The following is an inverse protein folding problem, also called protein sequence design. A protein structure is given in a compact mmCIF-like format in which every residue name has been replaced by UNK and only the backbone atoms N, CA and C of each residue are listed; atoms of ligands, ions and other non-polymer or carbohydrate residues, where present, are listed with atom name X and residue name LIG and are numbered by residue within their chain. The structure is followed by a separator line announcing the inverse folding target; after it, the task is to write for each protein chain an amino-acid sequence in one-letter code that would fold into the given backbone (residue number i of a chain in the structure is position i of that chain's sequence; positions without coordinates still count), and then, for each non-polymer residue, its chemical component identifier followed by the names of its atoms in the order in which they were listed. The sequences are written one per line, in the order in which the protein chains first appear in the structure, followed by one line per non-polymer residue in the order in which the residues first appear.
data_IF_238013329837
#
_entry.id   IF_238013329837
#
_cell.length_a   1.000
_cell.length_b   1.000
_cell.length_c   1.000
_cell.angle_alpha   90.00
_cell.angle_beta   90.00
_cell.angle_gamma   90.00
#
_symmetry.space_group_name_H-M   'P 1'
#
loop_
_entity.id
_entity.type
_entity.pdbx_description
1 polymer ?
#
# COMPACT_ATOMS: atom_id res chain seq x y z
N UNK A 1 37.08 1.50 -0.96
CA UNK A 1 37.05 2.46 -1.94
C UNK A 1 36.70 2.38 -3.40
N UNK A 2 36.58 1.22 -4.28
CA UNK A 2 36.05 0.99 -5.38
C UNK A 2 34.72 0.99 -5.44
N UNK A 3 33.98 0.10 -4.74
CA UNK A 3 32.40 0.37 -4.72
C UNK A 3 31.79 1.57 -4.37
N UNK A 4 32.56 2.30 -3.70
CA UNK A 4 32.22 4.34 -3.72
C UNK A 4 32.63 4.46 -4.61
N UNK A 5 33.37 4.57 -5.68
CA UNK A 5 33.62 5.31 -6.69
C UNK A 5 32.91 4.58 -7.82
N UNK A 6 32.18 3.71 -8.23
CA UNK A 6 31.17 3.00 -9.11
C UNK A 6 29.73 3.58 -8.91
N UNK A 7 29.56 3.74 -7.53
CA UNK A 7 28.35 4.43 -6.90
C UNK A 7 28.35 5.50 -6.85
N UNK A 8 29.13 6.32 -7.32
CA UNK A 8 29.42 7.49 -6.79
C UNK A 8 28.48 8.32 -8.11
N UNK A 9 28.59 8.45 -9.31
CA UNK A 9 28.17 8.79 -10.52
C UNK A 9 26.49 8.81 -10.56
N UNK A 10 26.11 7.75 -10.08
CA UNK A 10 24.49 6.79 -9.67
C UNK A 10 24.28 7.73 -8.59
N UNK A 11 24.39 7.68 -7.13
CA UNK A 11 24.09 8.53 -6.00
C UNK A 11 24.36 9.74 -6.53
N UNK A 12 25.51 10.22 -6.48
CA UNK A 12 25.76 11.68 -7.01
C UNK A 12 24.56 12.98 -7.25
N UNK A 13 24.09 11.93 -8.97
CA UNK A 13 23.39 12.39 -10.06
C UNK A 13 21.94 12.64 -9.11
N UNK A 14 21.79 11.53 -8.27
CA UNK A 14 20.44 11.20 -7.41
C UNK A 14 20.29 12.58 -6.47
N UNK A 15 21.38 12.11 -5.62
CA UNK A 15 21.59 13.14 -4.93
C UNK A 15 21.69 14.71 -4.99
N UNK A 16 22.04 15.19 -5.87
CA UNK A 16 22.14 16.25 -6.47
C UNK A 16 20.46 17.08 -6.92
N UNK A 17 19.89 15.98 -7.83
CA UNK A 17 18.68 16.34 -8.30
C UNK A 17 17.46 16.29 -7.03
N UNK A 18 17.61 15.45 -6.13
CA UNK A 18 16.79 15.17 -5.48
C UNK A 18 16.86 16.53 -3.99
N UNK A 19 18.42 16.59 -4.06
CA UNK A 19 18.92 17.56 -2.78
C UNK A 19 18.55 18.79 -3.27
N UNK A 20 18.81 18.73 -4.30
CA UNK A 20 18.59 20.46 -4.81
C UNK A 20 16.89 20.99 -5.07
N UNK A 21 16.31 19.95 -5.58
CA UNK A 21 14.69 20.74 -5.16
C UNK A 21 14.29 20.28 -3.93
N UNK A 22 14.20 19.64 -3.15
CA UNK A 22 14.10 19.50 -1.74
C UNK A 22 14.94 20.83 -0.93
N UNK A 23 16.11 21.17 -1.39
CA UNK A 23 16.41 22.78 -0.80
C UNK A 23 15.23 23.96 -1.55
N UNK A 24 15.12 23.87 -2.61
CA UNK A 24 14.30 24.93 -3.10
C UNK A 24 13.09 25.08 -2.16
N UNK A 25 12.37 23.55 -2.34
CA UNK A 25 10.87 23.76 -1.41
C UNK A 25 10.90 23.58 -0.32
N UNK A 26 12.19 24.07 0.31
CA UNK A 26 12.69 24.12 1.83
C UNK A 26 12.13 25.56 1.83
N UNK A 27 13.62 26.06 0.89
CA UNK A 27 13.16 27.99 1.12
C UNK A 27 12.04 28.47 0.50
N UNK A 28 11.53 28.43 -0.56
CA UNK A 28 10.30 28.50 -0.50
C UNK A 28 9.28 28.39 0.59
N UNK A 29 9.59 27.01 1.24
CA UNK A 29 8.53 26.74 2.29
C UNK A 29 8.45 28.28 3.73
N UNK A 30 9.53 28.80 4.09
CA UNK A 30 10.11 29.39 4.86
C UNK A 30 10.30 31.15 4.16
N UNK A 31 9.76 31.19 3.00
CA UNK A 31 9.22 32.66 2.62
C UNK A 31 10.85 32.81 1.87
N UNK A 32 11.72 32.20 1.53
CA UNK A 32 13.07 32.44 0.87
C UNK A 32 12.60 31.74 -0.69
N UNK A 33 13.57 32.64 -1.61
CA UNK A 33 13.76 31.91 -2.92
C UNK A 33 12.31 32.18 -3.93
N UNK A 34 11.80 32.70 -3.43
CA UNK A 34 9.74 33.51 -4.21
C UNK A 34 9.69 33.63 -5.03
N UNK A 35 9.54 32.86 -6.40
CA UNK A 35 9.03 33.43 -7.72
C UNK A 35 8.46 34.40 -8.13
N UNK A 36 7.50 34.70 -6.97
CA UNK A 36 6.37 35.71 -6.66
C UNK A 36 6.44 36.53 -5.48
N UNK A 37 7.15 37.71 -5.16
CA UNK A 37 7.25 38.53 -3.93
C UNK A 37 8.41 39.32 -2.98
N UNK A 38 8.37 39.35 -2.22
CA UNK A 38 10.02 39.88 -1.31
C UNK A 38 9.72 38.22 -1.05
N UNK A 39 11.42 38.39 -0.69
CA UNK A 39 12.44 37.48 -0.27
C UNK A 39 12.60 37.41 1.31
N UNK A 40 11.83 37.32 2.42
CA UNK A 40 11.75 37.35 3.75
C UNK A 40 11.52 36.27 4.19
N UNK A 41 12.28 35.63 5.18
CA UNK A 41 11.97 34.68 6.19
C UNK A 41 10.65 34.61 6.80
N UNK A 42 9.66 33.53 6.53
CA UNK A 42 8.30 33.67 7.08
C UNK A 42 7.90 32.58 7.43
N UNK A 43 7.14 32.31 8.24
CA UNK A 43 6.67 30.95 8.63
C UNK A 43 5.48 30.86 8.83
N UNK A 44 4.60 32.09 7.96
CA UNK A 44 3.13 32.58 7.64
C UNK A 44 2.50 31.26 6.77
N UNK A 45 3.13 30.59 6.19
CA UNK A 45 2.76 30.07 4.71
C UNK A 45 2.92 28.52 5.65
N UNK A 46 3.12 27.96 6.69
CA UNK A 46 3.01 26.93 7.64
C UNK A 46 1.75 27.00 8.53
N UNK A 47 1.87 28.02 9.08
CA UNK A 47 0.76 28.87 9.91
C UNK A 47 -0.48 28.65 8.73
N UNK A 48 -0.63 28.99 8.18
CA UNK A 48 -1.73 29.32 6.78
C UNK A 48 -1.89 27.58 6.45
N UNK A 49 -1.46 27.03 6.14
CA UNK A 49 -1.29 25.75 5.88
C UNK A 49 -2.12 24.56 7.35
N UNK A 50 -1.23 24.74 8.32
CA UNK A 50 -1.22 24.01 9.53
C UNK A 50 -2.95 24.48 9.91
N UNK A 51 -3.31 26.08 10.21
CA UNK A 51 -4.71 26.39 10.17
C UNK A 51 -5.26 25.97 9.86
N UNK A 52 -5.14 25.40 8.50
CA UNK A 52 -6.71 24.90 7.35
C UNK A 52 -7.33 23.87 8.15
N UNK A 53 -8.52 23.86 8.06
CA UNK A 53 -9.24 22.75 8.50
C UNK A 53 -9.66 21.53 7.78
N UNK A 54 -9.15 21.90 5.78
CA UNK A 54 -9.18 21.03 5.36
C UNK A 54 -8.07 20.08 5.17
N UNK A 55 -6.52 21.13 5.61
CA UNK A 55 -5.38 20.26 5.59
C UNK A 55 -5.58 19.38 6.89
N UNK A 56 -6.19 19.75 7.69
CA UNK A 56 -6.18 18.69 8.79
C UNK A 56 -7.41 17.06 8.29
N UNK A 57 -8.36 17.21 7.39
CA UNK A 57 -9.20 16.40 7.08
C UNK A 57 -8.41 15.58 6.41
N UNK A 58 -7.75 16.03 5.32
CA UNK A 58 -6.89 15.37 4.34
C UNK A 58 -6.01 14.40 5.19
N UNK A 59 -5.17 14.91 6.10
CA UNK A 59 -4.11 13.93 6.72
C UNK A 59 -4.80 13.15 7.53
N UNK A 60 -5.88 13.47 8.44
CA UNK A 60 -7.22 12.47 8.86
C UNK A 60 -7.48 11.48 7.87
N UNK A 61 -7.78 11.41 6.71
CA UNK A 61 -8.18 10.44 5.35
C UNK A 61 -6.89 9.95 5.21
N UNK A 62 -6.12 10.50 4.86
CA UNK A 62 -4.61 9.83 4.16
C UNK A 62 -4.42 8.63 5.71
N UNK A 63 -4.53 9.42 6.50
CA UNK A 63 -4.27 8.13 7.96
C UNK A 63 -5.21 6.78 8.08
N UNK A 64 -6.57 7.39 7.96
CA UNK A 64 -7.79 6.32 8.05
C UNK A 64 -6.83 5.32 6.61
N UNK A 65 -6.81 5.87 5.31
CA UNK A 65 -6.44 4.82 4.43
C UNK A 65 -5.76 4.44 4.49
N UNK A 66 -4.22 4.64 4.97
CA UNK A 66 -3.08 4.38 4.84
C UNK A 66 -3.15 3.09 5.96
N UNK A 67 -3.67 3.36 6.84
CA UNK A 67 -3.63 2.15 8.63
C UNK A 67 -4.42 1.16 7.88
N UNK A 68 -5.92 1.66 7.40
CA UNK A 68 -6.90 0.36 7.02
C UNK A 68 -6.39 -0.56 5.91
N UNK A 69 -5.51 -0.14 4.48
CA UNK A 69 -5.20 -0.37 3.79
C UNK A 69 -3.73 -1.71 4.12
N UNK A 70 -3.28 -0.93 5.46
CA UNK A 70 -2.23 -2.11 5.92
C UNK A 70 -3.06 -3.81 5.95
N UNK A 71 -3.85 -3.12 6.71
CA UNK A 71 -4.41 -3.94 7.66
C UNK A 71 -5.43 -4.78 6.80
N UNK A 72 -6.01 -4.83 6.05
CA UNK A 72 -6.87 -5.48 5.25
C UNK A 72 -5.50 -6.15 3.88
N UNK A 73 -4.49 -5.73 3.69
CA UNK A 73 -3.52 -5.76 3.12
C UNK A 73 -3.21 -7.48 3.16
N UNK A 74 -2.47 -6.74 4.86
CA UNK A 74 -1.95 -8.24 5.18
C UNK A 74 -2.90 -9.46 6.42
N UNK A 75 -4.41 -8.85 6.33
CA UNK A 75 -5.15 -9.70 6.64
C UNK A 75 -5.56 -10.65 5.14
N UNK A 76 -5.73 -10.69 4.58
CA UNK A 76 -5.61 -11.36 3.23
C UNK A 76 -4.70 -12.16 2.38
N UNK A 77 -3.54 -11.25 2.20
CA UNK A 77 -2.55 -11.75 2.12
C UNK A 77 -1.89 -13.01 3.08
N UNK A 78 -1.65 -12.69 4.35
CA UNK A 78 -1.43 -13.81 5.20
C UNK A 78 -1.64 -15.04 5.21
N UNK A 79 -3.11 -15.49 4.91
CA UNK A 79 -3.67 -16.80 4.84
C UNK A 79 -3.69 -17.31 3.31
N UNK A 80 -3.47 -16.66 2.38
CA UNK A 80 -3.00 -16.93 0.90
C UNK A 80 -1.40 -17.26 1.02
N UNK A 81 -0.33 -16.84 1.76
CA UNK A 81 0.73 -16.76 1.76
C UNK A 81 0.85 -18.00 2.08
N UNK A 82 0.22 -18.42 3.31
CA UNK A 82 -0.05 -19.54 4.49
C UNK A 82 -0.20 -20.83 3.41
N UNK A 83 -1.21 -20.82 2.91
CA UNK A 83 -1.88 -21.78 1.98
C UNK A 83 -0.70 -21.99 0.71
N UNK A 84 -0.16 -20.98 -0.20
CA UNK A 84 0.58 -21.08 -1.02
C UNK A 84 2.00 -21.44 -0.31
N UNK A 85 2.31 -21.89 1.07
CA UNK A 85 3.62 -21.91 1.27
C UNK A 85 4.40 -23.55 1.04
N UNK A 86 3.55 -24.47 0.33
CA UNK A 86 3.63 -26.06 -0.13
C UNK A 86 3.17 -25.86 -1.41
N UNK A 87 3.74 -26.22 -2.51
CA UNK A 87 3.78 -26.32 -3.98
C UNK A 87 2.86 -27.42 -3.89
N UNK A 88 1.84 -27.11 -4.82
CA UNK A 88 0.61 -28.37 -5.03
C UNK A 88 0.37 -27.35 -6.47
N UNK A 89 -0.40 -28.54 -7.36
CA UNK A 89 -0.75 -28.42 -8.97
C UNK A 89 -1.56 -26.89 -8.92
N UNK A 90 -0.85 -26.39 -9.31
CA UNK A 90 -1.71 -24.85 -9.78
C UNK A 90 -1.12 -23.48 -8.76
N UNK A 91 -0.46 -23.77 -7.76
CA UNK A 91 0.14 -23.04 -6.91
C UNK A 91 0.80 -21.83 -7.62
N UNK A 92 1.70 -22.04 -8.63
CA UNK A 92 2.42 -21.26 -9.56
C UNK A 92 1.35 -20.47 -10.49
N UNK A 93 0.38 -21.00 -10.61
CA UNK A 93 -0.82 -19.84 -11.89
C UNK A 93 -1.38 -19.11 -10.56
N UNK A 94 -2.07 -19.55 -9.44
CA UNK A 94 -2.86 -19.07 -8.81
C UNK A 94 -1.75 -17.78 -8.31
N UNK A 95 -0.65 -18.15 -7.75
CA UNK A 95 0.43 -17.10 -7.10
C UNK A 95 0.86 -16.02 -8.57
N UNK A 96 0.96 -16.51 -9.53
CA UNK A 96 1.16 -15.06 -10.67
C UNK A 96 -0.51 -14.42 -11.05
N UNK A 97 -1.30 -14.89 -11.12
CA UNK A 97 -2.87 -14.55 -10.87
C UNK A 97 -2.68 -13.39 -9.52
N UNK A 98 -2.44 -13.63 -8.69
CA UNK A 98 -2.95 -12.32 -7.37
C UNK A 98 -1.90 -11.51 -7.60
N UNK A 99 -0.43 -12.08 -8.02
CA UNK A 99 0.27 -10.87 -8.17
C UNK A 99 0.26 -10.12 -9.37
N UNK A 100 -0.73 -10.10 -10.39
CA UNK A 100 -0.77 -9.71 -11.70
C UNK A 100 -1.63 -7.92 -11.03
N UNK A 101 -2.05 -7.79 -10.24
CA UNK A 101 -2.02 -6.32 -10.05
C UNK A 101 -1.08 -5.26 -9.46
N UNK A 102 0.22 -5.82 -9.78
CA UNK A 102 1.53 -5.31 -8.84
C UNK A 102 1.50 -4.86 -10.90
N UNK A 103 1.83 -4.94 -11.62
CA UNK A 103 1.92 -4.85 -13.69
C UNK A 103 1.38 -3.64 -13.81
N UNK A 104 0.24 -3.55 -12.74
CA UNK A 104 -1.01 -2.65 -12.86
C UNK A 104 -0.47 -1.26 -12.79
N UNK A 105 -0.35 -0.19 -13.66
CA UNK A 105 0.08 1.32 -13.19
C UNK A 105 -1.04 2.01 -12.41
N UNK A 106 -0.83 2.27 -11.34
CA UNK A 106 -2.05 3.40 -10.44
C UNK A 106 -2.89 3.57 -10.76
N UNK A 107 -2.77 4.77 -12.13
CA UNK A 107 -3.73 5.49 -12.53
C UNK A 107 -4.51 4.63 -13.37
N UNK A 108 -4.02 3.61 -14.34
CA UNK A 108 -4.89 2.69 -15.00
C UNK A 108 -5.69 2.39 -14.06
N UNK A 109 -5.22 1.53 -13.02
CA UNK A 109 -5.85 0.84 -11.81
C UNK A 109 -7.13 1.20 -11.64
N UNK A 110 -6.96 2.98 -10.64
CA UNK A 110 -8.25 4.05 -10.85
C UNK A 110 -9.03 3.72 -11.62
N UNK A 111 -8.59 4.09 -13.07
CA UNK A 111 -9.82 4.36 -13.98
C UNK A 111 -10.56 2.79 -14.44
N UNK A 112 -9.87 1.91 -14.41
CA UNK A 112 -10.39 0.54 -14.24
C UNK A 112 -11.59 0.48 -13.24
N UNK A 113 -11.05 0.51 -11.92
CA UNK A 113 -11.88 0.50 -10.86
C UNK A 113 -13.03 1.91 -11.11
N UNK A 114 -13.07 2.64 -11.23
CA UNK A 114 -14.40 3.61 -11.39
C UNK A 114 -15.30 3.33 -12.12
N UNK A 115 -14.88 2.75 -13.28
CA UNK A 115 -15.93 1.92 -14.67
C UNK A 115 -16.52 0.85 -13.79
N UNK A 116 -16.07 0.10 -13.36
CA UNK A 116 -16.85 -0.93 -12.19
C UNK A 116 -17.52 -0.61 -11.50
N UNK A 117 -17.13 0.82 -10.99
CA UNK A 117 -18.14 0.82 -9.61
C UNK A 117 -19.18 2.01 -9.72
N UNK A 118 -18.89 2.74 -10.78
CA UNK A 118 -19.48 3.99 -11.29
C UNK A 118 -21.10 3.57 -11.24
N UNK A 119 -22.07 4.37 -11.29
CA UNK A 119 -23.53 4.33 -11.49
C UNK A 119 -23.92 3.69 -12.49
N UNK A 120 -23.29 3.68 -13.47
CA UNK A 120 -23.76 2.84 -14.61
C UNK A 120 -22.72 1.59 -14.70
N UNK A 121 -22.06 1.28 -14.12
CA UNK A 121 -20.75 0.81 -14.09
C UNK A 121 -21.30 -0.81 -14.10
N UNK A 122 -20.23 -2.09 -14.35
CA UNK A 122 -20.30 -3.18 -14.64
C UNK A 122 -20.64 -3.86 -13.45
N UNK A 123 -21.03 -3.17 -12.30
CA UNK A 123 -21.20 -4.01 -10.80
C UNK A 123 -22.55 -3.91 -10.44
N UNK A 124 -22.91 -2.53 -10.98
CA UNK A 124 -24.34 -2.15 -10.84
C UNK A 124 -25.59 -2.87 -11.86
N UNK A 125 -24.68 -2.80 -13.48
CA UNK A 125 -25.25 -3.63 -14.21
C UNK A 125 -25.14 -4.86 -13.76
N UNK A 126 -24.52 -5.73 -13.43
CA UNK A 126 -24.49 -7.00 -12.51
C UNK A 126 -25.43 -7.69 -11.70
N UNK A 127 -25.43 -6.50 -10.19
CA UNK A 127 -26.49 -6.73 -9.90
C UNK A 127 -27.88 -6.63 -9.56
N UNK A 128 -28.04 -5.20 -11.11
CA UNK A 128 -29.55 -5.75 -11.38
C UNK A 128 -29.91 -6.83 -12.55
N UNK A 129 -28.80 -7.38 -13.30
CA UNK A 129 -28.81 -8.68 -14.26
C UNK A 129 -29.18 -9.52 -12.77
N UNK A 130 -28.40 -9.77 -12.19
CA UNK A 130 -28.85 -11.13 -11.10
C UNK A 130 -29.80 -11.18 -9.92
N UNK A 131 -30.96 -9.68 -10.22
CA UNK A 131 -31.96 -9.49 -9.33
C UNK A 131 -31.93 -8.81 -8.03
N UNK A 132 -30.70 -8.58 -7.57
CA UNK A 132 -30.39 -8.17 -6.34
C UNK A 132 -30.76 -6.91 -5.82
N UNK A 133 -31.05 -6.02 -6.61
CA UNK A 133 -31.35 -3.98 -6.80
C UNK A 133 -32.26 -4.17 -7.82
N UNK A 134 -32.88 -3.78 -7.88
CA UNK A 134 -34.08 -2.41 -8.99
C UNK A 134 -33.16 -1.14 -9.47
N UNK A 135 -32.64 -0.86 -8.39
CA UNK A 135 -31.81 0.68 -8.85
C UNK A 135 -30.46 0.75 -8.50
N UNK A 136 -29.83 1.47 -9.64
CA UNK A 136 -28.22 1.19 -9.51
C UNK A 136 -27.40 1.94 -7.87
N UNK A 137 -26.43 1.35 -7.22
CA UNK A 137 -26.47 1.84 -5.93
C UNK A 137 -25.08 2.69 -5.72
N UNK A 138 -24.90 3.95 -5.09
CA UNK A 138 -24.31 4.93 -5.45
C UNK A 138 -22.62 4.45 -4.79
N UNK A 139 -21.56 3.96 -5.11
CA UNK A 139 -20.21 3.45 -4.55
C UNK A 139 -19.46 3.96 -4.73
N UNK A 140 -19.45 5.33 -5.35
CA UNK A 140 -18.39 6.45 -6.09
C UNK A 140 -19.12 7.46 -4.97
N UNK A 141 -18.01 7.93 -4.19
CA UNK A 141 -17.80 9.13 -3.14
C UNK A 141 -18.70 8.51 -1.66
N UNK A 142 -18.43 7.68 -1.54
CA UNK A 142 -19.06 6.85 0.12
C UNK A 142 -18.21 7.74 1.34
N UNK A 143 -19.38 7.93 2.33
CA UNK A 143 -18.53 8.71 3.10
C UNK A 143 -17.10 7.87 3.68
N UNK A 144 -17.29 6.78 3.85
CA UNK A 144 -16.39 5.81 4.37
C UNK A 144 -15.14 5.35 3.94
N UNK A 145 -14.89 5.91 2.83
CA UNK A 145 -14.13 5.66 2.06
C UNK A 145 -13.88 4.08 1.40
N UNK A 146 -14.68 3.48 1.17
CA UNK A 146 -15.05 2.00 0.73
C UNK A 146 -14.30 1.95 -0.16
N UNK A 147 -14.48 2.61 -1.18
CA UNK A 147 -13.99 2.28 -2.64
C UNK A 147 -12.63 2.40 -3.11
N UNK A 148 -12.19 3.55 -1.75
CA UNK A 148 -10.93 3.89 -2.10
C UNK A 148 -9.81 2.70 -1.21
N UNK A 149 -10.60 1.95 -0.08
CA UNK A 149 -9.97 1.19 1.03
C UNK A 149 -9.93 -0.04 0.23
N UNK A 150 -11.10 -0.55 -0.55
CA UNK A 150 -10.65 -2.12 -1.23
C UNK A 150 -10.08 -1.86 -2.37
N UNK A 151 -10.03 -0.72 -3.80
CA UNK A 151 -8.74 -0.38 -4.45
C UNK A 151 -7.30 -0.43 -3.89
N UNK A 152 -7.17 -0.05 -2.70
CA UNK A 152 -5.58 0.36 -2.15
C UNK A 152 -5.33 -1.00 -1.96
N UNK A 153 -6.34 -1.91 -1.43
CA UNK A 153 -6.05 -3.68 -0.46
C UNK A 153 -5.88 -4.33 -1.70
N UNK A 154 -6.81 -4.08 -2.79
CA UNK A 154 -6.31 -5.15 -4.23
C UNK A 154 -5.08 -4.75 -4.95
N UNK A 155 -4.56 -3.36 -4.84
CA UNK A 155 -3.34 -3.02 -5.27
C UNK A 155 -2.29 -3.37 -4.55
N UNK A 156 -2.45 -3.21 -2.96
CA UNK A 156 -1.33 -3.31 -2.14
C UNK A 156 -1.11 -4.76 -1.78
N UNK A 157 -2.37 -5.62 -1.84
CA UNK A 157 -2.14 -6.99 -0.96
C UNK A 157 -1.30 -7.98 -1.95
N UNK A 158 -0.94 -8.02 -3.21
CA UNK A 158 -0.10 -8.68 -4.15
C UNK A 158 1.32 -8.23 -3.48
N UNK A 159 1.91 -6.86 -2.94
CA UNK A 159 2.87 -6.87 -2.40
C UNK A 159 3.29 -7.55 -1.30
N UNK A 160 2.43 -7.17 -0.03
CA UNK A 160 2.23 -8.12 1.08
C UNK A 160 2.47 -9.45 1.01
N UNK A 161 1.43 -10.18 -0.24
CA UNK A 161 1.54 -11.52 -0.49
C UNK A 161 3.18 -12.25 -0.67
N UNK A 162 3.93 -11.15 -1.72
CA UNK A 162 5.45 -11.40 -2.06
C UNK A 162 6.23 -11.74 -0.80
N UNK A 163 6.51 -10.11 -0.11
CA UNK A 163 7.30 -10.16 0.95
C UNK A 163 6.98 -11.67 2.33
N UNK A 164 5.62 -11.67 2.39
CA UNK A 164 4.88 -12.84 3.24
C UNK A 164 5.46 -14.39 2.84
N UNK A 165 5.44 -14.38 1.73
CA UNK A 165 5.54 -15.41 0.78
C UNK A 165 6.93 -16.19 0.99
N UNK A 166 7.84 -15.04 0.59
CA UNK A 166 9.21 -15.20 0.79
C UNK A 166 9.80 -15.42 1.97
N UNK A 167 9.40 -14.94 3.52
CA UNK A 167 9.87 -15.01 4.83
C UNK A 167 8.95 -16.42 5.46
N UNK A 168 7.51 -16.79 4.47
CA UNK A 168 7.10 -18.17 5.08
C UNK A 168 7.91 -19.47 4.30
N UNK A 169 8.48 -19.25 3.15
CA UNK A 169 9.48 -20.58 2.45
C UNK A 169 10.79 -20.04 3.49
N UNK A 170 11.18 -19.35 3.60
CA UNK A 170 12.46 -19.25 4.58
C UNK A 170 12.40 -20.31 5.79
N UNK A 171 11.45 -20.60 6.08
CA UNK A 171 11.22 -21.39 7.49
C UNK A 171 11.14 -22.96 6.92
N UNK A 172 11.98 -23.77 7.47
CA UNK A 172 12.24 -24.78 7.20
C UNK A 172 11.35 -25.77 7.91
N UNK A 173 10.58 -26.96 7.13
CA UNK A 173 9.95 -27.35 7.57
C UNK A 173 10.17 -28.79 8.79
N UNK A 174 11.67 -28.70 8.54
CA UNK A 174 12.48 -29.66 10.21
C UNK A 174 11.71 -29.05 11.55
N UNK A 175 12.06 -27.29 11.21
CA UNK A 175 11.64 -26.38 12.54
C UNK A 175 10.30 -26.56 13.08
N UNK A 176 9.10 -26.84 12.08
CA UNK A 176 8.09 -27.01 12.12
C UNK A 176 7.69 -28.73 12.78
N UNK A 177 8.07 -29.85 12.27
CA UNK A 177 8.30 -30.60 12.49
C UNK A 177 8.89 -31.05 14.08
N UNK A 178 9.88 -30.86 14.37
CA UNK A 178 10.75 -30.87 15.47
C UNK A 178 9.47 -30.06 16.70
N UNK A 179 8.81 -29.02 16.13
CA UNK A 179 7.80 -28.20 17.43
C UNK A 179 6.69 -29.32 17.16
N UNK A 180 6.11 -29.80 16.59
CA UNK A 180 5.35 -31.26 16.34
C UNK A 180 5.45 -32.47 17.50
N UNK A 181 6.84 -32.79 17.31
CA UNK A 181 7.36 -33.79 17.95
C UNK A 181 7.95 -33.42 19.66
N UNK A 182 8.01 -31.88 20.00
CA UNK A 182 7.66 -31.64 21.32
C UNK A 182 6.18 -31.23 21.80
N UNK A 183 5.41 -31.53 20.94
CA UNK A 183 3.93 -31.97 21.49
C UNK A 183 3.28 -30.02 21.05
N UNK A 184 3.81 -29.55 20.16
CA UNK A 184 3.17 -28.61 19.63
C UNK A 184 1.88 -28.49 18.84
N UNK A 185 0.58 -28.19 19.06
CA UNK A 185 -0.20 -28.50 18.47
C UNK A 185 -0.58 -26.96 17.35
N UNK A 186 -1.16 -27.24 16.51
CA UNK A 186 -1.50 -26.39 14.95
C UNK A 186 -1.42 -24.97 15.37
N UNK A 187 -1.96 -24.84 16.53
CA UNK A 187 -2.23 -23.65 17.15
C UNK A 187 -0.72 -22.68 17.39
N UNK A 188 -0.40 -23.32 18.17
CA UNK A 188 1.27 -23.24 19.01
C UNK A 188 2.15 -22.85 18.07
N UNK A 189 2.04 -23.64 16.67
CA UNK A 189 3.39 -23.84 15.91
C UNK A 189 2.96 -22.35 14.95
N UNK A 190 1.73 -22.20 14.91
CA UNK A 190 1.11 -21.17 14.51
C UNK A 190 2.05 -19.59 14.98
N UNK A 191 1.41 -19.41 16.69
CA UNK A 191 1.10 -18.27 17.15
C UNK A 191 2.94 -18.33 17.57
N UNK A 192 3.60 -19.25 17.98
CA UNK A 192 5.32 -19.11 18.89
C UNK A 192 6.33 -19.24 17.78
N UNK A 193 6.02 -20.08 16.61
CA UNK A 193 6.92 -20.40 15.58
C UNK A 193 7.13 -18.88 14.01
N UNK A 194 5.63 -19.37 13.72
CA UNK A 194 5.40 -18.90 12.47
C UNK A 194 5.65 -16.91 12.25
N UNK A 195 4.18 -16.84 13.57
CA UNK A 195 4.15 -15.41 13.51
C UNK A 195 5.27 -14.64 13.52
N UNK A 196 6.03 -14.99 15.20
CA UNK A 196 7.37 -14.18 15.10
C UNK A 196 8.53 -14.46 14.11
N UNK A 197 8.33 -15.42 13.59
CA UNK A 197 9.45 -15.56 12.62
C UNK A 197 8.90 -14.87 11.57
N UNK A 198 8.24 -14.31 10.97
CA UNK A 198 7.24 -13.60 10.08
C UNK A 198 7.32 -11.90 10.19
N UNK A 199 7.45 -11.70 11.75
CA UNK A 199 7.03 -10.45 12.44
C UNK A 199 7.79 -9.31 11.52
N UNK A 200 9.28 -9.63 10.77
CA UNK A 200 10.13 -8.80 10.27
C UNK A 200 9.87 -8.45 8.82
N UNK A 201 8.88 -9.47 7.89
CA UNK A 201 8.59 -9.47 6.78
C UNK A 201 7.02 -8.25 6.81
N UNK A 202 6.69 -8.61 7.86
CA UNK A 202 4.69 -8.05 8.26
C UNK A 202 5.00 -6.71 8.60
N UNK A 203 5.98 -6.53 9.17
CA UNK A 203 6.19 -4.94 9.33
C UNK A 203 6.89 -4.15 8.17
N UNK A 204 8.26 -4.68 7.27
CA UNK A 204 8.64 -3.94 6.29
C UNK A 204 6.92 -3.38 5.17
N UNK A 205 6.33 -4.78 5.15
CA UNK A 205 5.14 -5.09 4.01
C UNK A 205 4.28 -3.83 4.80
N UNK A 206 4.12 -3.81 6.08
CA UNK A 206 3.26 -2.26 6.71
C UNK A 206 3.69 -0.95 6.11
N UNK A 207 5.19 -1.02 6.81
CA UNK A 207 5.53 0.08 5.95
C UNK A 207 5.70 0.94 5.13
N UNK A 208 5.98 0.08 4.07
CA UNK A 208 5.61 0.08 2.19
C UNK A 208 4.14 0.61 2.25
N UNK A 209 3.63 -0.78 2.38
CA UNK A 209 2.14 -0.03 2.01
C UNK A 209 1.37 1.30 2.68
N UNK A 210 1.88 1.85 3.98
CA UNK A 210 1.85 2.44 4.62
C UNK A 210 2.46 3.97 3.52
N UNK A 211 3.54 4.36 3.60
CA UNK A 211 4.01 5.18 2.90
C UNK A 211 3.11 5.29 1.09
N UNK A 212 3.16 3.94 0.50
CA UNK A 212 2.42 4.24 -0.63
C UNK A 212 1.06 4.65 -1.16
N UNK A 213 0.01 4.05 0.54
CA UNK A 213 -1.18 4.33 0.57
C UNK A 213 -1.60 5.75 1.00
N UNK A 214 -0.54 6.25 1.99
CA UNK A 214 -0.26 7.64 2.53
C UNK A 214 -0.32 8.78 1.47
N UNK A 215 0.50 7.92 0.69
CA UNK A 215 0.94 8.99 -0.22
C UNK A 215 0.07 9.52 -1.21
N UNK A 216 -0.65 8.43 -2.17
CA UNK A 216 -1.51 7.57 -3.01
C UNK A 216 -2.61 9.77 -2.87
N UNK A 217 -2.03 10.00 -4.27
CA UNK A 217 -2.89 10.89 -4.70
C UNK A 217 -4.30 10.58 -5.67
N UNK A 218 -3.54 9.76 -6.39
CA UNK A 218 -4.15 9.39 -7.77
C UNK A 218 -5.31 8.67 -7.19
N UNK A 219 -5.61 7.64 -6.46
CA UNK A 219 -6.42 6.78 -5.74
C UNK A 219 -7.69 7.65 -5.26
N UNK A 220 -7.05 9.24 -4.37
CA UNK A 220 -7.75 9.47 -3.31
C UNK A 220 -8.51 11.05 -3.85
N UNK A 221 -7.98 10.98 -5.78
CA UNK A 221 -8.61 12.36 -6.32
C UNK A 221 -9.47 11.66 -7.18
N UNK A 222 -9.62 10.83 -7.25
CA UNK A 222 -10.40 9.87 -8.44
C UNK A 222 -11.66 9.36 -7.53
N UNK A 223 -11.84 8.91 -6.77
CA UNK A 223 -13.08 8.45 -5.77
C UNK A 223 -13.97 9.44 -5.21
#
# INVERSE_FOLDING_TARGET
LFILLCLLPGLGIILALIGFVTYIVFMQSVGLNNIFGEDEFTLKFWEKTLGRKSYNKSVQYSLYIGTFSIIFSIIIAYPIALWLRKPFAGSLLISSILKAPLLVHGLVAAFLFLNVIEYHGLLNQLFQYLGFTDEPIRMRNDRNAFGVLFLQTWKNMPFALLLLSGALQSISDDTLDAARDLGANIYRRYTDIIIPLTISAMTAAAIIIFIGAFADFTFQALA
#
